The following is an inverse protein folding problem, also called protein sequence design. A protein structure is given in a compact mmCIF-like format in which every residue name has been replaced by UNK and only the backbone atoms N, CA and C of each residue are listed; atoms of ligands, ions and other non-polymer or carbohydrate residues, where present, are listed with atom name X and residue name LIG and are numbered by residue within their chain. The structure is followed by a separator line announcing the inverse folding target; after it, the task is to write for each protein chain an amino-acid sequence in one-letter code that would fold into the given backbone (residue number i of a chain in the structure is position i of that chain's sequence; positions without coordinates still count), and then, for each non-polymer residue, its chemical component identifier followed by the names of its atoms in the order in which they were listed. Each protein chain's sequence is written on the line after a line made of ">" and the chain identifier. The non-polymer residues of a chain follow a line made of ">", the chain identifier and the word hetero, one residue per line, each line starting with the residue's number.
data_IF_445709271171
#
_entry.id   IF_445709271171
#
_cell.length_a   1.000
_cell.length_b   1.000
_cell.length_c   1.000
_cell.angle_alpha   90.00
_cell.angle_beta   90.00
_cell.angle_gamma   90.00
#
_symmetry.space_group_name_H-M   'P 1'
#
loop_
_entity.id
_entity.type
_entity.pdbx_description
1 polymer ?
#
# COMPACT_ATOMS: atom_id res chain seq x y z
N UNK A 1 3.12 -6.00 -2.89
CA UNK A 1 1.90 -7.16 -4.18
C UNK A 1 0.85 -6.10 -4.49
N UNK A 2 0.30 -5.86 -5.54
CA UNK A 2 -0.90 -5.27 -6.27
C UNK A 2 -1.92 -6.29 -5.95
N UNK A 3 -3.33 -5.87 -5.35
CA UNK A 3 -5.01 -6.09 -5.32
C UNK A 3 -4.97 -7.29 -6.47
N UNK A 4 -4.74 -7.20 -7.73
CA UNK A 4 -4.59 -7.46 -9.21
C UNK A 4 -3.99 -8.70 -8.66
N UNK A 5 -2.71 -8.57 -8.49
CA UNK A 5 -2.03 -9.81 -7.94
C UNK A 5 -1.92 -10.63 -7.02
N UNK A 6 -2.39 -10.07 -5.81
CA UNK A 6 -3.33 -10.41 -4.89
C UNK A 6 -4.43 -12.03 -4.71
N UNK A 7 -4.99 -11.34 -6.17
CA UNK A 7 -6.29 -11.90 -6.51
C UNK A 7 -6.15 -13.09 -7.16
N UNK A 8 -4.44 -13.47 -8.15
CA UNK A 8 -4.52 -14.42 -9.04
C UNK A 8 -4.78 -13.72 -10.50
N UNK A 9 -4.91 -12.65 -11.04
CA UNK A 9 -5.21 -12.26 -12.06
C UNK A 9 -4.06 -12.85 -13.34
N UNK A 10 -4.83 -13.49 -14.09
CA UNK A 10 -3.63 -13.80 -15.09
C UNK A 10 -3.76 -12.57 -16.38
N UNK A 11 -4.11 -11.22 -16.27
CA UNK A 11 -3.64 -10.54 -16.92
C UNK A 11 -3.24 -9.23 -16.16
N UNK A 12 -2.60 -9.47 -15.67
CA UNK A 12 -1.34 -7.67 -14.38
C UNK A 12 -0.72 -7.17 -15.62
N UNK A 13 -0.91 -5.73 -15.56
CA UNK A 13 -0.63 -4.98 -16.44
C UNK A 13 0.04 -3.48 -15.56
N UNK A 14 0.56 -2.54 -16.06
CA UNK A 14 1.07 -1.32 -15.91
C UNK A 14 0.82 -0.68 -14.05
N UNK A 15 -0.81 -1.13 -14.15
CA UNK A 15 -1.16 -0.40 -12.70
C UNK A 15 -0.44 -1.06 -11.90
N UNK A 16 0.04 -2.15 -11.75
CA UNK A 16 0.37 -2.54 -11.19
C UNK A 16 1.93 -2.20 -10.47
N UNK A 17 2.53 -1.23 -11.40
CA UNK A 17 3.76 -0.62 -11.10
C UNK A 17 3.15 0.33 -10.30
N UNK A 18 1.92 1.51 -10.53
CA UNK A 18 2.13 2.38 -10.30
C UNK A 18 0.99 2.03 -8.38
N UNK A 19 0.61 1.07 -8.26
CA UNK A 19 0.49 0.79 -7.02
C UNK A 19 1.91 0.59 -5.99
N UNK A 20 2.70 -0.23 -6.44
CA UNK A 20 4.29 -0.58 -6.33
C UNK A 20 4.62 0.92 -6.09
N UNK A 21 4.84 1.89 -6.76
CA UNK A 21 5.35 2.98 -6.13
C UNK A 21 4.51 4.12 -5.33
N UNK A 22 3.41 3.97 -5.64
CA UNK A 22 2.32 4.18 -4.30
C UNK A 22 2.85 3.43 -2.52
N UNK A 23 3.10 2.35 -2.97
CA UNK A 23 3.57 1.82 -1.28
C UNK A 23 4.82 2.22 -1.56
N UNK A 24 6.28 2.55 -1.95
CA UNK A 24 7.32 2.45 -1.98
C UNK A 24 7.51 4.44 -1.61
N UNK A 25 6.35 4.86 -1.99
CA UNK A 25 6.22 6.24 -1.42
C UNK A 25 5.47 6.79 -0.48
N UNK A 26 4.47 6.12 0.37
CA UNK A 26 4.30 5.87 1.67
C UNK A 26 5.21 5.24 2.44
N UNK A 27 6.21 4.05 2.02
CA UNK A 27 7.06 4.14 2.82
C UNK A 27 8.11 5.09 3.25
N UNK A 28 8.33 5.54 2.18
CA UNK A 28 9.66 6.76 2.03
C UNK A 28 8.88 7.89 2.94
N UNK A 29 7.52 8.07 3.15
CA UNK A 29 6.88 9.29 3.98
C UNK A 29 6.88 8.41 5.75
N UNK A 30 6.19 7.44 5.87
CA UNK A 30 6.21 7.44 7.46
C UNK A 30 6.89 6.18 7.73
N UNK A 31 8.01 5.57 6.86
CA UNK A 31 8.80 4.72 7.28
C UNK A 31 8.47 3.31 7.36
N UNK A 32 7.06 3.05 7.45
CA UNK A 32 6.79 1.85 6.94
C UNK A 32 5.75 1.04 5.98
N UNK A 33 5.88 0.19 5.54
CA UNK A 33 4.72 -0.08 4.36
C UNK A 33 3.23 0.12 5.16
N UNK A 34 2.01 0.26 4.22
CA UNK A 34 1.04 0.40 4.10
C UNK A 34 0.11 -1.01 4.57
N UNK A 35 0.68 -1.73 4.12
CA UNK A 35 0.19 -3.19 4.63
C UNK A 35 1.43 -4.24 5.13
N UNK A 36 0.59 -4.81 6.48
CA UNK A 36 2.08 -5.93 7.02
C UNK A 36 0.56 -6.60 7.60
N UNK A 37 1.45 -7.99 7.35
CA UNK A 37 0.57 -9.33 8.61
C UNK A 37 1.54 -10.38 8.88
N UNK A 38 1.08 -10.81 9.67
CA UNK A 38 1.90 -12.13 10.56
C UNK A 38 2.31 -13.44 9.61
N UNK A 39 1.33 -13.40 8.55
CA UNK A 39 1.60 -14.54 7.27
C UNK A 39 1.11 -13.99 6.04
N UNK A 40 1.52 -14.89 5.00
CA UNK A 40 1.10 -14.57 3.59
C UNK A 40 -0.49 -14.34 3.69
N UNK A 41 -1.11 -15.28 3.70
CA UNK A 41 -2.62 -15.68 3.76
C UNK A 41 -3.36 -14.22 4.61
N UNK A 42 -2.97 -13.43 5.54
CA UNK A 42 -3.30 -12.50 6.15
C UNK A 42 -2.84 -11.66 4.74
N UNK A 43 -2.02 -11.43 5.22
CA UNK A 43 -1.49 -9.75 4.28
C UNK A 43 -2.00 -9.77 2.84
N UNK A 44 -2.07 -11.00 2.06
CA UNK A 44 -2.96 -10.79 1.04
C UNK A 44 -4.89 -10.47 1.25
N UNK A 45 -5.08 -10.68 2.50
CA UNK A 45 -6.54 -10.08 2.86
C UNK A 45 -6.41 -8.83 3.24
N UNK A 46 -5.11 -8.41 3.70
CA UNK A 46 -4.80 -6.95 3.71
C UNK A 46 -5.31 -6.08 2.80
N UNK A 47 -4.71 -6.23 1.74
CA UNK A 47 -4.06 -6.04 0.50
C UNK A 47 -5.49 -6.29 -0.40
N UNK A 48 -6.47 -7.09 -0.06
CA UNK A 48 -7.77 -7.03 -0.70
C UNK A 48 -8.60 -6.17 -0.19
N UNK A 49 -8.92 -6.21 1.01
CA UNK A 49 -9.94 -6.02 1.98
C UNK A 49 -9.82 -4.58 2.76
N UNK A 50 -8.45 -4.09 2.79
CA UNK A 50 -8.60 -3.05 3.83
C UNK A 50 -8.12 -1.72 3.11
N UNK A 51 -8.11 -0.37 3.53
CA UNK A 51 -7.66 1.07 2.91
C UNK A 51 -6.22 0.73 3.83
N UNK A 52 -5.15 1.48 3.39
CA UNK A 52 -4.61 1.74 4.03
C UNK A 52 -4.12 2.74 5.15
N UNK A 53 -3.77 2.71 6.35
CA UNK A 53 -3.76 3.84 7.34
C UNK A 53 -3.49 4.97 6.77
N UNK A 54 -3.82 6.45 6.92
CA UNK A 54 -3.23 7.33 5.91
C UNK A 54 -2.00 8.18 6.61
N UNK A 55 -0.93 8.38 5.87
CA UNK A 55 0.31 8.98 6.76
C UNK A 55 0.37 9.41 7.17
N UNK A 56 -0.70 10.42 7.87
CA UNK A 56 -0.43 11.28 8.99
C UNK A 56 -1.40 10.98 9.90
N UNK A 57 -2.07 10.07 10.15
CA UNK A 57 -2.56 9.26 11.32
C UNK A 57 -1.38 8.42 11.74
N UNK A 58 -0.17 7.62 11.13
CA UNK A 58 0.76 7.15 11.43
C UNK A 58 1.96 8.28 11.06
N UNK A 59 2.45 9.65 11.23
CA UNK A 59 3.14 10.17 11.29
C UNK A 59 2.80 11.59 11.14
N UNK A 60 2.32 12.29 12.18
CA UNK A 60 1.42 13.50 12.22
C UNK A 60 2.10 14.83 11.96
N UNK A 61 3.59 14.73 12.07
CA UNK A 61 4.66 15.60 11.13
C UNK A 61 4.94 15.63 9.42
N UNK A 62 3.89 15.19 8.95
CA UNK A 62 3.76 14.71 7.53
C UNK A 62 2.88 15.84 7.18
N UNK A 63 2.95 16.97 6.12
CA UNK A 63 2.50 17.72 5.52
C UNK A 63 1.08 17.51 4.74
N UNK A 64 -0.08 18.20 5.19
CA UNK A 64 -1.28 17.80 3.87
C UNK A 64 -1.19 17.54 2.66
N UNK A 65 0.42 18.59 2.16
CA UNK A 65 0.53 18.27 0.98
C UNK A 65 1.21 17.41 0.23
N UNK A 66 1.77 16.63 0.96
CA UNK A 66 2.07 15.11 0.94
C UNK A 66 1.10 14.04 1.18
N UNK A 67 0.18 14.52 1.84
CA UNK A 67 -0.91 13.08 2.39
C UNK A 67 -1.96 13.51 0.43
N UNK A 68 -2.01 14.21 -0.40
CA UNK A 68 -2.94 14.26 -1.13
C UNK A 68 -2.12 13.71 -2.17
N UNK A 69 -0.90 13.23 -2.48
CA UNK A 69 -0.26 12.86 -3.66
C UNK A 69 -0.40 11.53 -3.54
#
# INVERSE_FOLDING_TARGET
>A
MSPEQAMGEPDVDHRADVYAAGVVLYECAVGDVPFDAPNYNKLLRHILDSEPLPPRQRQADISGEVERV
#
